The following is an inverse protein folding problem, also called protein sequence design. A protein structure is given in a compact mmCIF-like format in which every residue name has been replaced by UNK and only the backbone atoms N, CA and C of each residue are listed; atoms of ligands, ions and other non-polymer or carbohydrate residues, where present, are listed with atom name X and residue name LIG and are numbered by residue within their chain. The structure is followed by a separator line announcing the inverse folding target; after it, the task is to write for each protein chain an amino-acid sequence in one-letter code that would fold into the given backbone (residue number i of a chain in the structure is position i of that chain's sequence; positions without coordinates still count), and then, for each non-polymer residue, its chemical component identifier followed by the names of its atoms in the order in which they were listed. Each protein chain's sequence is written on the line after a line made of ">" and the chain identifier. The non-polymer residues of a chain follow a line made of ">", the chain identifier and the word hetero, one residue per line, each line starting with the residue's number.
data_IF_265943007906
#
_entry.id   IF_265943007906
#
_cell.length_a   1.000
_cell.length_b   1.000
_cell.length_c   1.000
_cell.angle_alpha   90.00
_cell.angle_beta   90.00
_cell.angle_gamma   90.00
#
_symmetry.space_group_name_H-M   'P 1'
#
loop_
_entity.id
_entity.type
_entity.pdbx_description
1 polymer ?
#
# COMPACT_ATOMS: atom_id res chain seq x y z
N UNK A 1 7.48 10.06 -3.24
CA UNK A 1 7.78 9.56 -1.58
C UNK A 1 7.80 8.35 -1.34
N UNK A 2 8.08 7.85 -0.75
CA UNK A 2 8.14 6.18 -0.13
C UNK A 2 7.35 6.43 1.17
N UNK A 3 7.00 5.19 1.48
CA UNK A 3 6.59 4.18 2.65
C UNK A 3 7.56 3.12 3.47
N UNK A 4 7.92 3.66 4.06
CA UNK A 4 8.12 2.29 5.18
C UNK A 4 7.39 1.63 5.38
N UNK A 5 7.95 -0.34 5.11
CA UNK A 5 7.43 -1.16 5.17
C UNK A 5 7.55 -1.78 6.46
N UNK A 6 6.31 -2.68 6.70
CA UNK A 6 6.26 -3.60 8.18
C UNK A 6 6.68 -5.14 7.47
N UNK A 7 6.19 -5.58 8.39
CA UNK A 7 6.30 -7.39 7.87
C UNK A 7 5.74 -7.95 6.78
N UNK A 8 4.46 -7.56 6.57
CA UNK A 8 3.55 -7.87 5.36
C UNK A 8 2.56 -6.71 4.97
N UNK A 9 2.49 -6.27 3.86
CA UNK A 9 2.14 -4.89 3.36
C UNK A 9 1.49 -5.27 2.34
N UNK A 10 -0.26 -4.53 2.08
CA UNK A 10 -0.75 -4.46 0.59
C UNK A 10 -0.75 -2.83 0.71
N UNK A 11 0.00 -2.50 -0.59
CA UNK A 11 0.47 -1.60 -1.16
C UNK A 11 -0.75 -1.15 -2.34
N UNK A 12 -1.13 -0.08 -2.35
CA UNK A 12 -2.32 0.79 -3.05
C UNK A 12 -1.88 1.92 -3.51
N UNK A 13 -2.04 2.33 -4.73
CA UNK A 13 -2.45 3.69 -5.39
C UNK A 13 -3.12 4.84 -5.02
N UNK A 14 -2.87 5.74 -4.51
CA UNK A 14 -4.41 6.57 -4.16
C UNK A 14 -5.23 6.99 -5.07
N UNK A 15 -4.54 6.36 -6.62
CA UNK A 15 -5.68 6.97 -7.95
C UNK A 15 -6.62 6.03 -7.72
N UNK A 16 -6.56 4.92 -6.83
CA UNK A 16 -7.22 3.54 -7.39
C UNK A 16 -8.09 3.55 -6.01
N UNK A 17 -7.95 3.75 -5.00
CA UNK A 17 -8.67 3.79 -3.93
C UNK A 17 -9.98 5.15 -4.17
N UNK A 18 -8.91 6.29 -4.94
CA UNK A 18 -9.97 7.73 -5.02
C UNK A 18 -10.60 7.21 -6.48
N UNK A 19 -10.66 6.07 -7.30
CA UNK A 19 -11.36 5.58 -8.17
C UNK A 19 -12.70 4.71 -7.12
N UNK A 20 -12.43 3.67 -6.47
CA UNK A 20 -13.19 2.64 -5.86
C UNK A 20 -13.66 2.81 -4.84
N UNK A 21 -13.91 3.96 -3.71
CA UNK A 21 -13.91 4.21 -2.75
C UNK A 21 -15.01 5.10 -2.80
N UNK A 22 -16.22 5.43 -2.25
CA UNK A 22 -17.34 6.55 -2.79
C UNK A 22 -16.47 7.33 -1.74
N UNK A 23 -16.42 8.78 -2.19
CA UNK A 23 -16.15 9.79 -1.11
C UNK A 23 -14.24 9.88 -1.17
N UNK A 24 -13.58 9.07 -2.25
CA UNK A 24 -12.36 8.76 -2.13
C UNK A 24 -11.39 8.59 -0.91
N UNK A 25 -10.23 8.79 -1.55
CA UNK A 25 -9.40 8.64 0.16
C UNK A 25 -9.19 9.02 1.16
N UNK A 26 -9.69 10.48 1.05
CA UNK A 26 -10.13 11.35 1.58
C UNK A 26 -11.38 11.35 2.66
N UNK A 27 -12.68 10.26 2.34
CA UNK A 27 -13.23 9.70 3.21
C UNK A 27 -12.86 8.65 3.54
N UNK A 28 -11.93 8.06 3.05
CA UNK A 28 -11.70 6.47 3.51
C UNK A 28 -10.70 7.13 4.97
N UNK A 29 -9.80 7.78 4.69
CA UNK A 29 -9.19 8.14 5.70
C UNK A 29 -9.09 9.05 7.17
N UNK A 30 -10.84 9.09 6.78
CA UNK A 30 -11.57 9.64 7.84
C UNK A 30 -12.37 9.01 8.40
N UNK A 31 -12.76 7.88 7.83
CA UNK A 31 -13.43 6.94 8.33
C UNK A 31 -12.41 5.64 9.01
N UNK A 32 -11.14 6.00 9.01
CA UNK A 32 -10.00 5.36 9.62
C UNK A 32 -8.96 5.94 10.09
N UNK A 33 -8.85 6.87 10.72
CA UNK A 33 -8.45 7.82 11.25
C UNK A 33 -7.62 7.02 11.93
N UNK A 34 -8.15 6.30 13.30
CA UNK A 34 -7.59 5.54 14.12
C UNK A 34 -6.33 4.35 13.43
N UNK A 35 -6.31 4.37 12.79
CA UNK A 35 -5.46 2.99 11.98
C UNK A 35 -4.09 3.64 11.16
N UNK A 36 -4.34 5.12 10.76
CA UNK A 36 -3.19 5.74 10.29
C UNK A 36 -2.12 6.03 11.25
N UNK A 37 -0.82 5.91 11.24
CA UNK A 37 0.07 5.96 12.10
C UNK A 37 0.47 4.48 13.32
N UNK A 38 -0.76 3.67 13.19
CA UNK A 38 -0.25 2.08 13.77
C UNK A 38 -0.21 1.22 12.11
N UNK A 39 -1.33 0.54 11.70
CA UNK A 39 -1.34 -0.27 10.67
C UNK A 39 -1.36 0.81 8.93
N UNK A 40 -2.05 1.66 9.08
CA UNK A 40 -1.75 2.15 7.82
C UNK A 40 -0.70 3.17 8.03
N UNK A 41 -0.53 3.49 6.57
CA UNK A 41 0.43 4.67 6.11
C UNK A 41 -0.11 5.42 4.81
N UNK A 42 0.30 6.28 4.62
CA UNK A 42 0.31 7.12 2.74
C UNK A 42 1.52 7.71 2.42
N UNK A 43 1.76 7.79 1.07
CA UNK A 43 3.21 8.92 0.93
C UNK A 43 2.45 10.32 0.47
N UNK A 44 0.84 9.61 0.24
CA UNK A 44 0.35 10.69 -1.09
C UNK A 44 0.15 10.43 -2.32
N UNK A 45 1.10 9.23 -2.82
CA UNK A 45 0.71 8.29 -4.47
C UNK A 45 0.50 6.90 -4.26
N UNK A 46 1.23 6.36 -2.91
CA UNK A 46 0.78 4.83 -2.17
C UNK A 46 0.13 5.13 -1.07
N UNK A 47 -0.21 4.45 -0.77
CA UNK A 47 -1.11 3.68 0.76
C UNK A 47 -0.45 2.37 1.22
N UNK A 48 -0.64 2.08 2.19
CA UNK A 48 -0.05 0.93 2.32
C UNK A 48 -0.75 0.54 4.37
N UNK A 49 -1.46 -0.48 3.87
CA UNK A 49 -2.45 -1.19 4.87
C UNK A 49 -1.06 -2.34 5.54
N UNK A 50 -0.86 -2.46 6.73
CA UNK A 50 0.35 -3.23 7.38
C UNK A 50 -0.64 -4.37 7.78
N UNK A 51 -0.04 -5.60 7.53
CA UNK A 51 -0.61 -6.76 8.64
C UNK A 51 0.40 -7.54 9.34
N UNK A 52 -0.01 -8.37 10.26
CA UNK A 52 1.07 -9.28 10.98
C UNK A 52 0.97 -10.76 10.99
N UNK A 53 0.28 -11.23 9.94
CA UNK A 53 0.09 -12.36 9.29
C UNK A 53 -0.56 -12.44 8.33
N UNK A 54 -1.03 -13.74 7.60
CA UNK A 54 -1.41 -14.20 6.65
C UNK A 54 -2.96 -13.66 6.10
N UNK A 55 -3.70 -14.18 7.51
CA UNK A 55 -4.90 -13.88 7.37
C UNK A 55 -5.71 -12.31 7.69
N UNK A 56 -4.66 -11.44 8.09
CA UNK A 56 -4.95 -10.04 8.30
C UNK A 56 -5.07 -9.65 6.47
N UNK A 57 -3.61 -9.55 6.13
CA UNK A 57 -3.37 -9.76 4.28
C UNK A 57 -4.58 -10.07 3.63
N UNK A 58 -4.84 -11.30 3.76
CA UNK A 58 -6.08 -11.98 2.57
C UNK A 58 -7.20 -10.75 2.80
N UNK A 59 -7.46 -10.42 4.59
CA UNK A 59 -8.82 -9.58 4.51
C UNK A 59 -8.87 -8.40 3.61
N UNK A 60 -7.42 -7.76 4.04
CA UNK A 60 -7.52 -6.83 3.55
C UNK A 60 -7.08 -6.53 1.90
N UNK A 61 -6.89 -7.51 0.94
CA UNK A 61 -7.07 -7.72 -0.15
C UNK A 61 -9.02 -8.43 -0.22
N UNK A 62 -9.47 -9.11 0.14
CA UNK A 62 -10.46 -9.12 -0.21
C UNK A 62 -11.53 -8.10 -0.26
N UNK A 63 -11.15 -7.04 1.14
CA UNK A 63 -12.11 -5.84 1.34
C UNK A 63 -11.53 -4.86 0.19
N UNK A 64 -10.96 -4.90 -0.62
CA UNK A 64 -10.53 -3.94 -1.70
C UNK A 64 -11.34 -4.19 -3.48
N UNK A 65 -10.87 -5.73 -3.11
CA UNK A 65 -11.47 -6.55 -4.13
C UNK A 65 -13.03 -6.26 -4.27
N UNK A 66 -13.86 -6.23 -3.12
CA UNK A 66 -15.37 -5.72 -2.74
C UNK A 66 -15.36 -4.48 -2.78
N UNK A 67 -14.46 -3.66 -3.03
CA UNK A 67 -14.51 -2.19 -3.19
C UNK A 67 -14.67 -2.18 -4.70
N UNK A 68 -14.19 -2.74 -5.40
CA UNK A 68 -14.03 -2.92 -7.44
C UNK A 68 -12.48 -3.27 -7.49
N UNK A 69 -11.25 -2.94 -6.69
CA UNK A 69 -9.97 -3.42 -7.27
C UNK A 69 -9.86 -4.61 -7.98
N UNK A 70 -9.39 -4.56 -8.72
CA UNK A 70 -8.46 -5.95 -9.63
C UNK A 70 -7.35 -5.95 -9.09
N UNK A 71 -7.35 -7.63 -8.54
CA UNK A 71 -5.67 -7.79 -7.24
C UNK A 71 -5.19 -8.16 -8.85
N UNK A 72 -5.57 -8.78 -9.92
CA UNK A 72 -4.51 -9.48 -11.20
C UNK A 72 -4.94 -8.99 -12.02
N UNK A 73 -3.57 -8.64 -13.11
CA UNK A 73 -3.55 -9.10 -14.53
C UNK A 73 -3.00 -9.90 -15.06
N UNK A 74 -2.70 -10.29 -16.15
CA UNK A 74 -2.10 -11.54 -17.01
C UNK A 74 -0.79 -10.37 -17.99
N UNK A 75 0.32 -10.10 -17.60
CA UNK A 75 1.29 -9.67 -18.60
C UNK A 75 2.16 -10.97 -18.84
N UNK A 76 2.56 -10.99 -20.84
CA UNK A 76 3.29 -11.98 -21.27
C UNK A 76 3.29 -13.25 -20.33
N UNK A 77 1.78 -13.70 -19.95
CA UNK A 77 1.43 -15.20 -19.72
C UNK A 77 1.86 -15.32 -18.10
N UNK A 78 2.18 -14.39 -17.71
CA UNK A 78 2.57 -13.79 -16.07
C UNK A 78 1.81 -13.44 -15.11
N UNK A 79 1.36 -14.25 -14.41
CA UNK A 79 0.05 -13.23 -13.33
C UNK A 79 0.64 -12.12 -12.09
N UNK A 80 0.32 -10.87 -12.68
CA UNK A 80 1.01 -10.03 -12.11
C UNK A 80 -0.02 -9.28 -11.07
N UNK A 81 0.43 -8.34 -10.17
CA UNK A 81 -0.33 -7.82 -9.26
C UNK A 81 -0.81 -6.02 -10.19
N UNK A 82 -1.78 -5.80 -10.36
CA UNK A 82 -2.59 -4.55 -11.34
C UNK A 82 -2.52 -3.95 -9.92
N UNK A 83 -3.91 -3.41 -9.54
CA UNK A 83 -4.53 -2.30 -9.01
C UNK A 83 -4.01 -2.53 -7.41
N UNK A 84 -3.44 -3.39 -6.75
CA UNK A 84 -2.89 -3.53 -5.40
C UNK A 84 -1.58 -4.64 -5.70
N UNK A 85 -0.79 -4.39 -4.49
CA UNK A 85 0.53 -5.78 -4.46
C UNK A 85 0.48 -5.92 -2.95
N UNK A 86 0.56 -7.37 -2.71
CA UNK A 86 1.05 -8.06 -1.58
C UNK A 86 3.08 -7.34 -1.35
N UNK A 87 3.24 -7.23 -0.61
CA UNK A 87 4.56 -7.09 -0.31
C UNK A 87 4.73 -7.52 1.17
N UNK A 88 6.12 -9.11 0.71
CA UNK A 88 6.76 -8.96 2.11
C UNK A 88 8.05 -8.73 2.81
N UNK A 89 8.26 -8.44 3.86
CA UNK A 89 9.54 -7.39 4.28
C UNK A 89 10.92 -8.69 3.59
N UNK A 90 10.42 -9.62 4.57
CA UNK A 90 11.73 -10.20 4.43
C UNK A 90 12.03 -11.32 3.24
N UNK A 91 11.01 -11.03 2.16
CA UNK A 91 11.60 -11.32 0.61
C UNK A 91 11.99 -10.70 -0.36
N UNK A 92 12.17 -9.27 0.47
CA UNK A 92 12.81 -8.32 -0.54
C UNK A 92 11.80 -8.17 -1.77
N UNK A 93 11.01 -8.85 -1.95
CA UNK A 93 10.26 -8.66 -2.98
C UNK A 93 8.32 -8.97 -3.24
N UNK A 94 7.74 -8.23 -4.15
CA UNK A 94 6.55 -8.36 -4.23
C UNK A 94 6.04 -10.23 -4.10
N UNK A 95 4.88 -10.36 -3.49
CA UNK A 95 4.41 -11.74 -3.78
C UNK A 95 4.08 -12.74 -4.75
N UNK A 96 4.02 -11.72 -6.41
CA UNK A 96 3.69 -11.72 -7.77
C UNK A 96 4.68 -10.22 -7.86
N UNK A 97 5.09 -10.54 -9.27
CA UNK A 97 5.46 -9.11 -10.18
C UNK A 97 4.67 -8.50 -9.98
N UNK A 98 5.50 -6.97 -9.79
CA UNK A 98 4.34 -5.82 -9.17
C UNK A 98 5.35 -4.63 -10.19
N UNK A 99 5.08 -4.27 -11.74
CA UNK A 99 6.17 -3.56 -12.09
C UNK A 99 6.06 -1.77 -11.94
N UNK A 100 5.03 -1.52 -11.06
CA UNK A 100 4.27 0.10 -10.95
C UNK A 100 4.93 0.33 -9.49
N UNK A 101 5.45 -0.29 -8.76
CA UNK A 101 6.89 -0.31 -7.16
C UNK A 101 7.93 0.06 -7.54
N UNK A 102 8.59 0.63 -6.71
CA UNK A 102 10.66 0.47 -6.50
C UNK A 102 10.13 -0.10 -4.69
N UNK A 103 11.00 -1.33 -4.59
CA UNK A 103 11.70 -1.61 -3.17
C UNK A 103 12.77 -0.91 -2.28
N UNK A 104 13.09 -0.60 -1.69
CA UNK A 104 14.65 0.43 -1.15
C UNK A 104 14.70 -0.77 -0.04
N UNK A 105 15.71 -1.80 -0.02
CA UNK A 105 15.84 -2.85 1.15
C UNK A 105 16.61 -1.79 1.76
N UNK A 106 17.80 -0.75 1.58
CA UNK A 106 18.77 -0.26 2.20
C UNK A 106 17.84 0.67 3.71
N UNK A 107 16.33 1.17 3.08
CA UNK A 107 15.81 1.98 3.28
C UNK A 107 14.66 1.35 4.18
N UNK A 108 14.07 0.35 3.88
CA UNK A 108 13.24 -0.74 4.10
C UNK A 108 12.44 -0.09 3.40
N UNK A 109 12.11 0.44 2.70
CA UNK A 109 10.79 1.25 1.94
C UNK A 109 9.93 0.65 0.41
N UNK A 110 9.08 1.04 0.22
CA UNK A 110 8.67 1.21 -1.14
C UNK A 110 8.18 2.11 -1.68
N UNK A 111 8.12 2.88 -2.89
CA UNK A 111 7.75 4.27 -3.41
C UNK A 111 7.35 3.66 -4.99
N UNK A 112 6.95 4.56 -5.50
CA UNK A 112 6.01 4.35 -7.11
C UNK A 112 7.25 4.42 -8.05
N UNK A 113 7.13 3.72 -9.26
CA UNK A 113 8.44 3.26 -10.07
C UNK A 113 8.19 4.44 -10.30
N UNK A 114 9.34 5.49 -11.36
CA UNK A 114 9.36 6.42 -12.25
C UNK A 114 8.78 7.41 -11.61
N UNK A 115 8.70 7.97 -10.19
CA UNK A 115 8.46 9.40 -9.39
C UNK A 115 9.55 9.46 -8.17
N UNK A 116 10.00 10.62 -8.03
CA UNK A 116 11.14 10.93 -6.97
C UNK A 116 10.95 10.29 -5.87
N UNK A 117 11.53 9.40 -5.08
CA UNK A 117 11.42 8.91 -4.04
C UNK A 117 11.41 9.85 -3.06
N UNK A 118 11.90 10.92 -3.20
CA UNK A 118 11.33 11.92 -1.87
C UNK A 118 11.79 11.75 -0.55
N UNK A 119 11.02 12.01 0.38
CA UNK A 119 10.57 11.64 2.14
C UNK A 119 10.15 10.63 2.45
N UNK A 120 10.45 9.27 3.27
CA UNK A 120 9.92 8.40 3.69
C UNK A 120 9.16 8.82 4.59
N UNK A 121 8.18 8.31 4.55
CA UNK A 121 7.12 8.28 5.83
C UNK A 121 6.89 6.81 6.66
N UNK A 122 6.70 7.05 7.94
CA UNK A 122 6.72 5.82 8.90
C UNK A 122 5.39 6.03 9.67
N UNK A 123 5.41 4.88 10.74
CA UNK A 123 4.38 5.04 11.81
C UNK A 123 4.09 6.81 12.15
N UNK A 124 5.51 7.33 12.94
CA UNK A 124 5.84 8.73 13.54
C UNK A 124 5.29 9.82 12.87
N UNK A 125 5.58 9.83 11.48
CA UNK A 125 5.32 11.04 10.63
C UNK A 125 3.64 10.82 10.65
N UNK A 126 3.35 9.66 9.99
CA UNK A 126 2.11 9.55 9.83
C UNK A 126 0.89 9.80 11.26
N UNK A 127 1.35 9.19 12.45
CA UNK A 127 0.77 10.02 13.74
C UNK A 127 0.54 11.25 13.60
N UNK A 128 1.49 11.60 13.57
CA UNK A 128 2.12 13.19 13.75
C UNK A 128 0.83 13.79 12.76
N UNK A 129 0.81 13.43 11.56
CA UNK A 129 0.15 14.40 10.51
C UNK A 129 -1.52 13.58 10.86
N UNK A 130 -1.96 12.63 11.43
CA UNK A 130 -3.38 12.20 11.63
C UNK A 130 -4.10 13.09 13.54
N UNK A 131 -2.89 13.09 14.21
CA UNK A 131 -2.73 13.52 15.66
C UNK A 131 -3.53 15.38 15.64
N UNK A 132 -2.65 15.98 14.43
CA UNK A 132 -3.29 17.21 14.59
C UNK A 132 -4.74 17.58 13.35
#
# INVERSE_FOLDING_TARGET
>A
MAIILEPINLIIPLKNINYCYPGGFNLFSEHNRSKFGDSFCHDALLFRGGAVDLDDIETLVLYWQEMGLVPYAETDGIRCWKDMCVVRYFEAEPTLPCEWIEIDLQNNCVSMKGKPKGRIIGRKEMKLYYDL
#
